data_IF_357773100415
#
_entry.id   IF_357773100415
#
_cell.length_a   1.000
_cell.length_b   1.000
_cell.length_c   1.000
_cell.angle_alpha   90.00
_cell.angle_beta   90.00
_cell.angle_gamma   90.00
#
_symmetry.space_group_name_H-M   'P 1'
#
loop_
_entity.id
_entity.type
_entity.pdbx_description
1 polymer ?
#
# COMPACT_ATOMS: atom_id res chain seq x y z
N UNK A 1 -21.54 28.35 -26.39
CA UNK A 1 -21.77 27.21 -25.62
C UNK A 1 -22.78 26.88 -24.26
N UNK A 2 -23.82 26.21 -24.38
CA UNK A 2 -24.16 26.18 -22.88
C UNK A 2 -23.94 24.79 -22.35
N UNK A 3 -23.21 24.22 -21.76
CA UNK A 3 -22.50 23.66 -20.54
C UNK A 3 -23.59 22.94 -20.72
N UNK A 4 -24.27 22.00 -20.93
CA UNK A 4 -24.83 21.09 -20.26
C UNK A 4 -24.42 20.20 -19.02
N UNK A 5 -24.62 20.87 -17.58
CA UNK A 5 -24.15 19.98 -16.83
C UNK A 5 -25.11 19.61 -16.23
N UNK A 6 -25.80 18.23 -16.74
CA UNK A 6 -26.77 17.52 -16.19
C UNK A 6 -26.11 16.84 -14.77
N UNK A 7 -27.39 17.22 -13.78
CA UNK A 7 -26.84 16.91 -12.38
C UNK A 7 -27.38 15.70 -12.38
N UNK A 8 -26.35 14.96 -11.84
CA UNK A 8 -26.62 13.18 -10.98
C UNK A 8 -27.26 13.40 -10.38
N UNK A 9 -28.48 12.34 -10.63
CA UNK A 9 -30.04 12.37 -9.21
C UNK A 9 -28.76 11.51 -8.21
N UNK A 10 -29.51 11.25 -7.07
CA UNK A 10 -29.19 10.89 -5.88
C UNK A 10 -28.95 9.28 -6.13
N UNK A 11 -29.67 8.33 -6.73
CA UNK A 11 -30.19 6.91 -7.24
C UNK A 11 -28.29 7.10 -8.12
N UNK A 12 -28.19 7.63 -9.17
CA UNK A 12 -26.69 7.78 -9.97
C UNK A 12 -25.34 8.08 -8.92
N UNK A 13 -25.41 8.63 -8.26
CA UNK A 13 -24.32 9.06 -6.97
C UNK A 13 -24.58 7.82 -6.26
N UNK A 14 -25.24 7.37 -5.51
CA UNK A 14 -25.05 6.23 -5.03
C UNK A 14 -24.33 5.05 -5.73
N UNK A 15 -24.94 4.95 -7.45
CA UNK A 15 -24.46 3.69 -7.81
C UNK A 15 -22.95 3.82 -8.13
N UNK A 16 -23.02 5.37 -8.68
CA UNK A 16 -21.16 5.69 -8.97
C UNK A 16 -20.21 5.35 -7.48
N UNK A 17 -20.53 5.48 -6.24
CA UNK A 17 -20.05 5.57 -5.14
C UNK A 17 -19.89 4.04 -4.79
N UNK A 18 -20.77 3.21 -5.29
CA UNK A 18 -20.68 1.67 -4.57
C UNK A 18 -19.91 1.11 -5.48
N UNK A 19 -20.01 1.41 -6.98
CA UNK A 19 -18.76 1.31 -7.93
C UNK A 19 -17.42 1.21 -7.45
N UNK A 20 -17.20 2.70 -7.17
CA UNK A 20 -16.49 3.21 -6.97
C UNK A 20 -15.33 2.45 -6.12
N UNK A 21 -16.37 2.22 -4.99
CA UNK A 21 -15.39 1.41 -3.53
C UNK A 21 -15.41 0.12 -3.69
N UNK A 22 -16.22 -0.73 -4.73
CA UNK A 22 -15.82 -1.99 -5.43
C UNK A 22 -14.55 -2.15 -5.89
N UNK A 23 -14.13 -1.31 -6.88
CA UNK A 23 -13.06 -1.00 -7.44
C UNK A 23 -11.92 -0.61 -6.78
N UNK A 24 -12.05 0.35 -5.63
CA UNK A 24 -10.43 0.40 -4.71
C UNK A 24 -10.35 -0.93 -4.03
N UNK A 25 -11.32 -1.26 -3.45
CA UNK A 25 -11.13 -2.93 -2.57
C UNK A 25 -10.59 -4.09 -3.82
N UNK A 26 -11.14 -3.84 -4.80
CA UNK A 26 -10.20 -5.14 -5.81
C UNK A 26 -8.82 -4.74 -5.99
N UNK A 27 -9.07 -3.19 -6.54
CA UNK A 27 -7.21 -2.89 -6.64
C UNK A 27 -7.01 -2.71 -5.22
N UNK A 28 -6.80 -2.53 -3.61
CA UNK A 28 -6.15 -2.91 -3.16
C UNK A 28 -5.43 -3.96 -2.85
N UNK A 29 -6.69 -5.05 -3.24
CA UNK A 29 -6.38 -6.62 -2.89
C UNK A 29 -4.91 -7.20 -4.01
N UNK A 30 -5.11 -6.70 -5.08
CA UNK A 30 -4.21 -6.87 -6.10
C UNK A 30 -2.89 -6.07 -5.71
N UNK A 31 -2.89 -4.78 -5.20
CA UNK A 31 -1.71 -3.89 -5.09
C UNK A 31 -1.08 -4.95 -3.41
N UNK A 32 -1.56 -5.35 -2.77
CA UNK A 32 -1.48 -5.94 -1.37
C UNK A 32 -0.30 -7.43 -2.08
N UNK A 33 -0.74 -8.08 -2.63
CA UNK A 33 0.18 -9.17 -3.29
C UNK A 33 1.20 -8.78 -4.19
N UNK A 34 0.68 -7.54 -4.96
CA UNK A 34 1.43 -7.41 -5.63
C UNK A 34 3.39 -6.92 -4.68
N UNK A 35 2.74 -5.81 -3.99
CA UNK A 35 4.03 -5.63 -3.09
C UNK A 35 4.79 -6.81 -2.58
N UNK A 36 3.58 -8.07 -1.73
CA UNK A 36 3.85 -9.26 -1.13
C UNK A 36 5.39 -9.91 -1.88
N UNK A 37 4.80 -9.86 -3.15
CA UNK A 37 5.52 -10.99 -4.52
C UNK A 37 7.34 -10.07 -3.98
N UNK A 38 6.76 -9.03 -4.40
CA UNK A 38 7.98 -7.64 -4.97
C UNK A 38 9.25 -7.97 -4.10
N UNK A 39 8.88 -7.56 -2.43
CA UNK A 39 9.83 -7.51 -1.75
C UNK A 39 9.74 -8.76 -1.16
N UNK A 40 9.21 -10.40 -0.59
CA UNK A 40 9.99 -11.41 -1.06
C UNK A 40 11.04 -11.58 -1.97
N UNK A 41 10.88 -11.70 -3.18
CA UNK A 41 11.23 -11.62 -4.50
C UNK A 41 13.29 -11.14 -3.85
N UNK A 42 12.55 -9.67 -3.86
CA UNK A 42 13.87 -8.67 -3.68
C UNK A 42 15.04 -9.56 -2.30
N UNK A 43 14.22 -9.97 -1.23
CA UNK A 43 14.46 -10.45 -0.42
C UNK A 43 15.28 -11.94 -0.42
N UNK A 44 14.82 -12.84 -1.75
CA UNK A 44 15.68 -13.81 -2.06
C UNK A 44 16.49 -13.54 -3.00
N UNK A 45 16.59 -12.53 -3.65
CA UNK A 45 17.90 -12.41 -4.63
C UNK A 45 19.02 -11.44 -4.05
N UNK A 46 18.48 -10.48 -2.89
CA UNK A 46 19.42 -9.62 -2.11
C UNK A 46 20.46 -10.25 -0.85
N UNK A 47 18.87 -11.19 0.16
CA UNK A 47 19.82 -11.79 1.08
C UNK A 47 19.64 -13.34 0.97
N UNK A 48 19.31 -13.65 0.05
CA UNK A 48 19.54 -15.12 -0.33
C UNK A 48 18.57 -16.39 0.22
N UNK A 49 17.52 -15.79 0.87
CA UNK A 49 16.67 -16.21 2.02
C UNK A 49 15.82 -17.14 1.25
N UNK A 50 15.64 -18.30 1.82
CA UNK A 50 15.06 -19.73 1.57
C UNK A 50 13.92 -19.32 1.84
N UNK A 51 12.71 -20.48 1.18
CA UNK A 51 11.47 -19.99 1.59
C UNK A 51 11.18 -20.20 2.95
N UNK A 52 11.37 -20.61 3.79
CA UNK A 52 11.34 -20.73 5.49
C UNK A 52 11.15 -19.53 6.13
N UNK A 53 12.45 -18.64 6.15
CA UNK A 53 12.83 -17.63 6.50
C UNK A 53 12.04 -16.22 5.38
N UNK A 54 12.19 -16.59 4.31
CA UNK A 54 10.32 -15.78 3.80
C UNK A 54 9.34 -15.73 3.99
N UNK A 55 8.75 -17.13 4.78
CA UNK A 55 7.46 -17.17 5.13
C UNK A 55 7.55 -16.26 6.36
N UNK A 56 8.55 -16.79 8.08
CA UNK A 56 8.82 -16.15 8.69
C UNK A 56 8.36 -15.07 8.95
N UNK A 57 9.23 -14.59 7.82
CA UNK A 57 9.63 -12.70 7.43
C UNK A 57 8.41 -12.16 7.52
N UNK A 58 7.05 -13.13 6.43
CA UNK A 58 5.97 -12.56 6.23
C UNK A 58 4.61 -12.48 7.02
N UNK A 59 4.68 -13.75 7.76
CA UNK A 59 3.93 -13.98 8.50
C UNK A 59 4.41 -12.85 9.97
N UNK A 60 5.81 -12.49 10.28
CA UNK A 60 5.50 -11.69 11.10
C UNK A 60 5.36 -9.82 11.09
N UNK A 61 5.55 -9.66 9.51
CA UNK A 61 4.91 -8.34 9.12
C UNK A 61 3.94 -7.65 10.04
N UNK A 62 2.88 -8.30 9.84
CA UNK A 62 1.64 -7.82 10.73
C UNK A 62 1.42 -7.74 11.95
N UNK A 63 1.75 -8.25 12.57
CA UNK A 63 2.01 -8.26 14.01
C UNK A 63 2.94 -7.42 14.52
N UNK A 64 4.24 -6.96 13.83
CA UNK A 64 4.97 -6.26 14.13
C UNK A 64 4.32 -5.12 13.89
N UNK A 65 4.08 -4.64 12.73
CA UNK A 65 2.96 -3.29 12.44
C UNK A 65 1.86 -3.20 13.78
N UNK A 66 0.90 -4.51 14.57
CA UNK A 66 0.09 -3.84 15.25
C UNK A 66 0.86 -3.89 16.58
N UNK A 67 1.71 -4.34 17.30
CA UNK A 67 2.47 -3.99 18.16
C UNK A 67 3.03 -2.59 18.05
N UNK A 68 3.96 -1.92 17.01
CA UNK A 68 4.01 -0.50 16.51
C UNK A 68 3.47 0.26 17.27
N UNK A 69 2.16 0.15 16.07
CA UNK A 69 1.03 1.06 16.69
C UNK A 69 0.38 0.98 17.81
N UNK A 70 0.46 0.07 18.63
CA UNK A 70 0.26 -0.22 19.98
C UNK A 70 0.68 0.66 21.02
N UNK A 71 2.17 0.55 20.80
CA UNK A 71 3.49 0.93 21.68
C UNK A 71 3.23 2.22 21.36
N UNK A 72 2.88 3.09 20.47
CA UNK A 72 3.06 4.51 20.02
C UNK A 72 1.03 5.12 20.22
N UNK A 73 0.25 4.18 20.39
CA UNK A 73 -1.23 4.75 20.49
C UNK A 73 -1.76 5.29 19.12
N UNK A 74 -1.26 4.32 18.51
CA UNK A 74 -1.66 5.04 16.69
C UNK A 74 -2.92 4.03 16.38
N UNK A 75 -3.98 4.94 16.03
CA UNK A 75 -5.27 3.95 15.18
C UNK A 75 -4.61 3.43 13.78
N UNK A 76 -5.56 2.24 14.00
CA UNK A 76 -5.23 1.09 13.28
C UNK A 76 -5.45 1.20 11.81
N UNK A 77 -4.30 0.95 10.84
CA UNK A 77 -4.05 1.61 9.11
C UNK A 77 -3.00 2.89 9.27
N UNK A 78 -3.03 3.56 10.49
CA UNK A 78 -1.49 4.58 10.22
C UNK A 78 -0.29 3.62 10.68
N UNK A 79 -0.15 2.61 10.51
CA UNK A 79 1.12 1.98 10.60
C UNK A 79 2.21 2.33 9.38
N UNK A 80 1.70 2.76 8.40
CA UNK A 80 2.95 3.05 7.11
C UNK A 80 3.72 4.71 7.52
N UNK A 81 2.47 5.53 7.68
CA UNK A 81 3.17 6.69 8.52
C UNK A 81 4.05 6.37 9.70
N UNK A 82 3.69 5.60 10.37
CA UNK A 82 4.27 5.28 11.83
C UNK A 82 6.02 4.89 11.13
N UNK A 83 6.02 3.68 10.25
CA UNK A 83 7.16 3.23 9.97
C UNK A 83 8.10 4.20 9.21
N UNK A 84 7.31 5.28 8.10
CA UNK A 84 8.33 5.74 7.57
C UNK A 84 8.85 6.86 8.72
N UNK A 85 8.30 7.45 9.75
CA UNK A 85 9.03 8.23 10.66
C UNK A 85 9.82 7.39 11.41
N UNK A 86 9.49 6.33 11.63
CA UNK A 86 10.44 5.47 12.18
C UNK A 86 12.20 5.41 11.42
N UNK A 87 11.75 4.83 10.09
CA UNK A 87 12.81 4.95 9.19
C UNK A 87 13.51 6.34 8.95
N UNK A 88 12.95 6.98 8.96
CA UNK A 88 13.42 8.82 9.51
C UNK A 88 14.23 8.89 10.41
N UNK A 89 13.55 8.78 11.44
CA UNK A 89 14.32 9.17 12.80
C UNK A 89 15.58 8.27 13.75
N UNK A 90 15.38 7.04 13.09
CA UNK A 90 15.86 5.81 13.67
C UNK A 90 17.51 5.55 12.50
N UNK A 91 16.85 5.37 11.42
CA UNK A 91 17.93 5.07 10.46
C UNK A 91 18.64 6.30 9.87
N UNK A 92 17.43 7.50 9.39
CA UNK A 92 17.60 8.63 8.65
C UNK A 92 17.25 8.32 7.31
N UNK A 93 16.29 7.67 7.29
CA UNK A 93 15.79 7.41 5.67
C UNK A 93 14.64 8.14 5.99
N UNK A 94 14.04 9.17 4.74
CA UNK A 94 13.10 9.85 4.57
C UNK A 94 12.26 9.21 3.18
N UNK A 95 11.15 8.35 3.50
CA UNK A 95 11.07 7.57 2.36
C UNK A 95 10.43 8.24 0.84
N UNK A 96 10.40 9.60 1.70
CA UNK A 96 9.41 10.42 0.47
C UNK A 96 10.44 11.31 -0.32
N UNK A 97 11.80 11.11 0.42
CA UNK A 97 13.14 11.60 -0.56
C UNK A 97 13.54 10.51 -1.41
N UNK A 98 12.74 9.58 -1.33
CA UNK A 98 13.73 8.38 -2.20
C UNK A 98 13.39 8.50 -3.54
N UNK A 99 13.81 9.50 -4.14
CA UNK A 99 14.11 9.78 -5.65
C UNK A 99 13.86 8.22 -6.10
N UNK A 100 12.18 7.93 -6.72
CA UNK A 100 11.97 6.61 -6.93
C UNK A 100 12.79 6.62 -8.66
N UNK A 101 14.10 5.60 -8.50
CA UNK A 101 14.56 4.92 -9.70
C UNK A 101 13.03 4.35 -10.30
N UNK A 102 12.58 3.43 -9.14
CA UNK A 102 11.02 3.01 -9.49
C UNK A 102 10.33 3.79 -10.08
N UNK A 103 10.27 3.79 -11.43
CA UNK A 103 9.43 4.11 -12.50
C UNK A 103 8.46 3.20 -11.77
N UNK A 104 7.76 2.24 -11.10
CA UNK A 104 6.35 1.98 -11.29
C UNK A 104 5.32 2.04 -12.41
N UNK A 105 5.61 1.96 -13.70
CA UNK A 105 5.24 1.94 -14.76
C UNK A 105 3.55 1.80 -14.60
N UNK A 106 2.97 2.27 -14.31
CA UNK A 106 1.34 1.91 -14.47
C UNK A 106 1.31 2.16 -15.80
N UNK A 107 1.66 0.46 -16.85
CA UNK A 107 1.62 0.08 -18.09
C UNK A 107 0.25 -0.56 -18.07
N UNK A 108 -0.45 0.78 -18.77
CA UNK A 108 -1.99 0.66 -18.91
C UNK A 108 -1.73 0.38 -20.47
N UNK A 109 -1.84 -0.68 -20.42
CA UNK A 109 -2.11 -1.83 -21.78
C UNK A 109 -3.46 -1.47 -22.60
N UNK A 110 -3.10 -0.70 -23.63
CA UNK A 110 -4.34 0.17 -24.06
C UNK A 110 -4.85 -1.48 -24.81
#
# INVERSE_FOLDING_TARGET
MKVNTERLTAKQVKMITEETRRQIAENLAVLSKEIEATYLYALREYCGWGKKKLLEFHDAVTPLLDKLCEYYEMPAGESYWLCSEMLKRQVGIDVNEIESNTKFSYRFKK
#
